data_IF_995860834483
#
_entry.id   IF_995860834483
#
_cell.length_a   1.000
_cell.length_b   1.000
_cell.length_c   1.000
_cell.angle_alpha   90.00
_cell.angle_beta   90.00
_cell.angle_gamma   90.00
#
_symmetry.space_group_name_H-M   'P 1'
#
loop_
_entity.id
_entity.type
_entity.pdbx_description
1 polymer ?
#
# COMPACT_ATOMS: atom_id res chain seq x y z
N UNK A 1 -31.82 -46.14 -0.90
CA UNK A 1 -30.88 -45.65 -1.79
C UNK A 1 -30.47 -44.25 -1.61
N UNK A 2 -29.39 -43.81 -0.79
CA UNK A 2 -28.96 -42.45 0.07
C UNK A 2 -27.48 -41.89 -0.88
N UNK A 3 -28.38 -40.64 -1.44
CA UNK A 3 -27.40 -39.49 -1.74
C UNK A 3 -26.47 -39.10 -0.95
N UNK A 4 -25.13 -39.52 -1.27
CA UNK A 4 -24.41 -39.14 -0.04
C UNK A 4 -24.34 -37.12 -0.99
N UNK A 5 -24.60 -36.26 -0.31
CA UNK A 5 -24.19 -35.04 -1.02
C UNK A 5 -22.41 -34.75 -0.28
N UNK A 6 -22.15 -34.07 -1.53
CA UNK A 6 -20.79 -33.66 -1.47
C UNK A 6 -20.80 -32.13 -0.64
N UNK A 7 -20.24 -31.98 0.24
CA UNK A 7 -20.04 -30.16 -0.04
C UNK A 7 -18.61 -30.90 1.38
N UNK A 8 -17.73 -30.26 0.94
CA UNK A 8 -16.87 -30.01 0.51
C UNK A 8 -15.62 -28.76 -0.66
N UNK A 9 -15.52 -27.66 -0.20
CA UNK A 9 -14.67 -26.74 -1.20
C UNK A 9 -15.70 -25.77 -1.08
N UNK A 10 -15.63 -25.03 -0.08
CA UNK A 10 -16.19 -23.36 0.37
C UNK A 10 -15.10 -22.23 0.96
N UNK A 11 -14.13 -22.96 2.04
CA UNK A 11 -13.56 -22.31 3.13
C UNK A 11 -12.36 -22.35 2.41
N UNK A 12 -11.77 -22.44 1.44
CA UNK A 12 -10.52 -22.30 0.97
C UNK A 12 -10.16 -20.50 0.27
N UNK A 13 -10.95 -19.82 0.17
CA UNK A 13 -11.13 -18.82 -1.14
C UNK A 13 -10.98 -17.91 0.35
N UNK A 14 -11.36 -17.12 1.15
CA UNK A 14 -11.35 -16.36 2.38
C UNK A 14 -9.87 -16.15 2.85
N UNK A 15 -8.90 -17.54 2.60
CA UNK A 15 -7.35 -17.20 2.99
C UNK A 15 -6.83 -16.42 2.32
N UNK A 16 -6.45 -17.09 0.83
CA UNK A 16 -6.17 -15.92 -0.26
C UNK A 16 -6.03 -14.62 -0.09
N UNK A 17 -7.40 -13.65 0.13
CA UNK A 17 -7.06 -12.84 0.00
C UNK A 17 -6.08 -11.71 0.79
N UNK A 18 -5.98 -12.52 2.10
CA UNK A 18 -5.51 -11.81 3.09
C UNK A 18 -3.68 -11.73 2.84
N UNK A 19 -3.15 -13.16 1.99
CA UNK A 19 -1.83 -13.26 1.72
C UNK A 19 -1.48 -12.28 0.47
N UNK A 20 -2.56 -11.77 -0.17
CA UNK A 20 -2.30 -11.01 -1.45
C UNK A 20 -2.26 -9.51 -0.61
N UNK A 21 -3.04 -8.98 0.03
CA UNK A 21 -3.03 -8.31 0.99
C UNK A 21 -1.82 -7.41 1.37
N UNK A 22 -1.26 -8.61 2.04
CA UNK A 22 0.04 -8.73 3.05
C UNK A 22 1.40 -8.12 2.26
N UNK A 23 1.27 -9.24 0.89
CA UNK A 23 2.22 -9.07 0.17
C UNK A 23 2.53 -7.56 -0.32
N UNK A 24 1.60 -7.29 -0.99
CA UNK A 24 1.07 -5.83 -1.95
C UNK A 24 1.46 -4.58 -0.68
N UNK A 25 0.98 -5.00 0.16
CA UNK A 25 1.24 -3.73 1.22
C UNK A 25 2.67 -4.13 2.23
N UNK A 26 3.52 -4.88 2.16
CA UNK A 26 4.71 -4.71 2.81
C UNK A 26 5.74 -4.08 1.28
N UNK A 27 5.29 -4.42 0.12
CA UNK A 27 6.38 -4.12 -0.83
C UNK A 27 5.57 -2.87 -0.99
N UNK A 28 4.81 -2.27 -0.86
CA UNK A 28 4.06 -0.67 -0.78
C UNK A 28 5.26 0.50 -0.15
N UNK A 29 4.77 -1.00 1.60
CA UNK A 29 6.10 -0.19 2.68
C UNK A 29 7.41 -0.12 2.65
N UNK A 30 8.11 -0.97 1.46
CA UNK A 30 9.28 -1.10 0.87
C UNK A 30 9.73 0.47 0.24
N UNK A 31 8.91 0.83 -1.03
CA UNK A 31 9.36 1.48 -1.80
C UNK A 31 8.85 2.98 -0.83
N UNK A 32 7.91 3.14 -0.30
CA UNK A 32 7.13 4.10 0.53
C UNK A 32 8.36 4.56 1.30
N UNK A 33 9.17 3.52 2.29
CA UNK A 33 10.66 4.10 2.74
C UNK A 33 11.84 4.58 1.81
N UNK A 34 11.70 3.79 0.51
CA UNK A 34 12.90 4.53 -0.28
C UNK A 34 12.38 5.66 -0.64
N UNK A 35 11.10 6.04 -0.70
CA UNK A 35 10.96 7.04 -1.07
C UNK A 35 10.89 8.51 -0.63
N UNK A 36 10.84 8.15 0.87
CA UNK A 36 11.39 8.87 2.28
C UNK A 36 12.58 9.13 2.00
N UNK A 37 13.52 8.04 2.45
CA UNK A 37 15.10 8.07 2.16
C UNK A 37 15.35 9.16 0.88
N UNK A 38 14.84 9.05 0.10
CA UNK A 38 15.73 10.16 -1.04
C UNK A 38 15.02 11.34 -0.82
N UNK A 39 13.60 11.63 -0.70
CA UNK A 39 12.90 12.74 -0.08
C UNK A 39 14.07 13.51 0.87
N UNK A 40 14.29 13.01 1.58
CA UNK A 40 15.69 13.90 3.08
C UNK A 40 16.86 13.56 2.17
N UNK A 41 16.97 13.12 1.53
CA UNK A 41 18.38 13.50 0.59
C UNK A 41 18.00 14.61 -0.54
N UNK A 42 16.77 15.24 -0.85
CA UNK A 42 16.67 16.12 -2.15
C UNK A 42 16.24 15.45 -3.28
N UNK A 43 16.97 14.27 -3.65
CA UNK A 43 16.41 13.40 -4.59
C UNK A 43 14.85 13.47 -5.07
N UNK A 44 14.04 14.53 -5.44
CA UNK A 44 12.56 14.48 -5.60
C UNK A 44 12.18 13.77 -6.84
N UNK A 45 13.13 13.45 -7.97
CA UNK A 45 12.57 12.35 -8.91
C UNK A 45 12.81 11.20 -8.42
N UNK A 46 13.97 10.41 -7.83
CA UNK A 46 13.67 9.33 -7.28
C UNK A 46 12.99 8.99 -5.83
N UNK A 47 12.16 10.28 -5.15
CA UNK A 47 11.16 10.15 -4.29
C UNK A 47 10.15 9.74 -4.89
N UNK A 48 10.06 10.52 -6.10
CA UNK A 48 8.84 9.94 -7.45
C UNK A 48 8.87 8.91 -7.62
N UNK A 49 9.37 8.07 -8.05
CA UNK A 49 9.53 6.91 -8.79
C UNK A 49 9.05 6.08 -7.48
N UNK A 50 10.03 5.57 -6.10
CA UNK A 50 9.57 4.80 -5.44
C UNK A 50 8.36 5.48 -5.09
N UNK A 51 7.61 6.21 -4.99
CA UNK A 51 6.40 6.75 -4.43
C UNK A 51 4.78 6.60 -5.54
N UNK A 52 5.66 6.40 -7.00
CA UNK A 52 4.87 5.89 -7.90
C UNK A 52 4.21 4.20 -7.89
N UNK A 53 5.60 3.87 -7.54
CA UNK A 53 5.48 1.87 -7.16
C UNK A 53 4.92 1.52 -5.68
N UNK A 54 4.96 2.53 -5.04
CA UNK A 54 4.44 2.29 -3.58
C UNK A 54 2.87 2.55 -3.74
N UNK A 55 2.88 3.00 -4.84
CA UNK A 55 1.32 4.05 -4.96
C UNK A 55 0.62 2.46 -5.68
N UNK A 56 1.24 1.78 -6.82
CA UNK A 56 0.54 0.72 -7.19
C UNK A 56 0.24 -0.73 -6.87
N UNK A 57 1.38 -0.91 -5.41
CA UNK A 57 0.99 -1.79 -4.54
C UNK A 57 0.35 -1.55 -3.77
N UNK A 58 0.12 -0.41 -2.87
CA UNK A 58 -1.03 -0.02 -1.72
C UNK A 58 -2.15 0.32 -2.55
N UNK A 59 -2.20 0.57 -4.02
CA UNK A 59 -3.90 0.22 -4.64
C UNK A 59 -4.30 -1.15 -4.35
N UNK A 60 -2.98 -2.29 -4.92
CA UNK A 60 -3.92 -3.24 -5.03
C UNK A 60 -3.73 -4.01 -3.94
N UNK A 61 -3.13 -3.90 -2.62
CA UNK A 61 -3.29 -4.37 -1.08
C UNK A 61 -5.06 -3.59 -0.92
N UNK A 62 -5.37 -2.61 -0.81
CA UNK A 62 -6.55 -1.82 -0.82
C UNK A 62 -7.59 -2.12 -1.44
N UNK A 63 -7.54 -2.96 -2.74
CA UNK A 63 -8.66 -3.87 -3.33
C UNK A 63 -8.79 -4.99 -2.52
N UNK A 64 -8.10 -5.91 -1.87
CA UNK A 64 -8.49 -6.84 -1.23
C UNK A 64 -8.49 -6.87 0.11
N UNK A 65 -8.01 -5.76 0.91
CA UNK A 65 -8.28 -5.32 2.17
C UNK A 65 -9.48 -5.02 2.87
N UNK A 66 -10.25 -5.15 3.52
CA UNK A 66 -11.79 -4.99 4.62
C UNK A 66 -11.44 -4.04 5.82
N UNK A 67 -12.15 -3.55 6.28
CA UNK A 67 -11.89 -3.16 7.35
C UNK A 67 -10.98 -1.55 7.53
N UNK A 68 -10.56 -1.99 9.04
CA UNK A 68 -9.96 -0.59 9.37
C UNK A 68 -8.36 -0.94 8.15
N UNK A 69 -7.70 -1.96 8.09
CA UNK A 69 -6.91 -2.69 7.15
C UNK A 69 -6.66 -1.59 5.87
N UNK A 70 -8.16 -2.03 5.53
CA UNK A 70 -8.84 -0.89 4.23
C UNK A 70 -8.83 0.64 4.22
N UNK A 71 -9.00 1.05 5.43
CA UNK A 71 -9.46 2.42 5.52
C UNK A 71 -7.83 3.25 5.76
N UNK A 72 -6.79 2.27 6.37
CA UNK A 72 -5.34 2.88 6.31
C UNK A 72 -4.60 2.97 4.96
N UNK A 73 -4.77 1.65 4.19
CA UNK A 73 -4.62 1.62 3.41
C UNK A 73 -4.69 2.54 1.80
N UNK A 74 -6.24 3.11 1.87
CA UNK A 74 -6.47 4.00 1.17
C UNK A 74 -6.20 5.69 2.09
N UNK A 75 -6.12 5.73 3.11
CA UNK A 75 -5.12 7.03 3.42
C UNK A 75 -3.46 7.20 2.74
N UNK A 76 -2.83 5.69 3.15
CA UNK A 76 -1.88 5.71 2.16
C UNK A 76 -1.93 5.98 0.81
N UNK A 77 -2.92 5.37 0.48
CA UNK A 77 -2.78 5.85 -0.70
C UNK A 77 -2.71 7.16 -1.52
N UNK A 78 -3.71 7.92 -0.42
CA UNK A 78 -4.11 9.62 -0.47
C UNK A 78 -2.41 10.22 -0.50
N UNK A 79 -2.02 9.41 0.43
CA UNK A 79 -0.29 10.44 0.74
C UNK A 79 0.65 10.27 0.04
N UNK A 80 0.24 9.13 -0.26
CA UNK A 80 1.49 8.78 -1.85
C UNK A 80 1.07 9.59 -3.32
N UNK A 81 0.32 9.76 -3.47
CA UNK A 81 -0.47 11.04 -4.28
C UNK A 81 -0.15 11.92 -4.39
N UNK A 82 -0.24 12.44 -2.66
CA UNK A 82 0.69 13.95 -2.67
C UNK A 82 2.17 14.01 -2.71
N UNK A 83 2.73 12.93 -2.14
CA UNK A 83 4.10 12.71 -2.05
C UNK A 83 4.38 12.63 -4.02
N UNK A 84 3.66 12.03 -4.74
CA UNK A 84 4.14 12.26 -6.07
C UNK A 84 3.87 13.93 -6.86
N UNK A 85 2.60 14.47 -6.28
CA UNK A 85 2.13 15.52 -7.06
C UNK A 85 3.28 16.28 -6.40
N UNK A 86 3.76 16.95 -5.04
CA UNK A 86 4.36 17.65 -4.55
C UNK A 86 5.98 17.38 -5.21
N UNK A 87 6.35 15.89 -4.91
CA UNK A 87 7.68 15.57 -6.07
C UNK A 87 7.74 16.51 -7.58
N UNK A 88 6.95 15.99 -7.98
CA UNK A 88 6.93 16.02 -9.47
C UNK A 88 6.59 18.19 -9.75
N UNK A 89 6.37 18.72 -8.81
CA UNK A 89 6.75 20.40 -8.08
C UNK A 89 8.01 20.46 -7.90
N UNK A 90 9.22 18.94 -7.16
CA UNK A 90 10.19 19.56 -6.77
C UNK A 90 10.57 20.10 -5.55
N UNK A 91 9.01 20.22 -4.97
CA UNK A 91 8.81 20.39 -3.47
C UNK A 91 9.20 19.13 -2.27
N UNK A 92 10.60 18.72 -2.67
CA UNK A 92 10.80 17.94 -1.64
C UNK A 92 10.69 17.67 0.16
N UNK A 93 10.53 18.54 0.39
CA UNK A 93 9.88 18.52 2.14
C UNK A 93 8.80 17.79 1.89
N UNK A 94 8.03 18.77 1.16
CA UNK A 94 6.34 18.36 1.32
C UNK A 94 6.46 16.66 0.90
N UNK A 95 7.00 16.47 0.03
CA UNK A 95 6.84 15.34 -0.67
C UNK A 95 7.16 14.46 0.19
N UNK A 96 8.07 14.83 0.73
CA UNK A 96 8.98 13.57 1.39
C UNK A 96 7.72 13.41 3.03
N UNK A 97 7.38 14.53 3.87
CA UNK A 97 6.52 14.06 4.60
C UNK A 97 5.31 13.76 4.10
N UNK A 98 4.76 13.65 3.00
CA UNK A 98 3.59 12.95 2.26
C UNK A 98 4.09 11.22 2.27
N UNK A 99 4.92 11.09 1.92
CA UNK A 99 6.07 9.92 2.09
C UNK A 99 5.94 9.29 2.95
N UNK A 100 6.09 9.84 4.47
CA UNK A 100 6.20 9.33 5.76
C UNK A 100 4.75 9.30 6.20
N UNK A 101 4.13 9.78 6.07
CA UNK A 101 2.21 9.88 6.45
C UNK A 101 1.95 8.56 5.71
N UNK A 102 2.15 7.99 4.31
CA UNK A 102 1.97 6.96 3.53
C UNK A 102 2.43 5.46 4.19
N UNK A 103 3.93 5.59 4.89
CA UNK A 103 4.44 4.52 5.59
C UNK A 103 3.63 4.52 6.51
N UNK A 104 3.43 5.51 7.41
CA UNK A 104 2.42 5.19 8.57
C UNK A 104 0.97 4.80 9.18
N UNK A 105 0.51 5.00 7.81
CA UNK A 105 -0.77 4.25 7.38
C UNK A 105 -0.87 2.87 6.87
N UNK A 106 -0.02 2.42 5.29
CA UNK A 106 0.14 1.31 5.28
C UNK A 106 0.73 0.35 6.33
N UNK A 107 2.06 0.71 7.33
CA UNK A 107 2.36 0.27 8.80
C UNK A 107 1.07 -0.40 8.93
N UNK A 108 -0.16 0.45 9.61
CA UNK A 108 -0.92 0.30 9.91
C UNK A 108 -1.99 -0.63 9.24
N UNK A 109 -2.25 -0.24 8.40
CA UNK A 109 -3.09 -1.17 7.23
C UNK A 109 -2.42 -2.67 7.37
N UNK A 110 -0.77 -2.90 7.53
CA UNK A 110 -0.72 -4.19 7.47
C UNK A 110 -0.61 -5.21 8.80
N UNK A 111 -1.77 -5.39 8.96
CA UNK A 111 -1.82 -5.66 9.95
C UNK A 111 -3.12 -7.05 10.06
#
# INVERSE_FOLDING_TARGET
MNTFTTVTISALLLVSTGVFAEEHAAAALEHANQAVTHGKAGHSPILVEHADAALTHAKKGAEVAKGESKTHLDAGVKSLESAIEHGKMGHADVATKAAEEAVDHIKAGNK
#
